data_IF_008100222111
#
_entry.id   IF_008100222111
#
_cell.length_a   1.000
_cell.length_b   1.000
_cell.length_c   1.000
_cell.angle_alpha   90.00
_cell.angle_beta   90.00
_cell.angle_gamma   90.00
#
_symmetry.space_group_name_H-M   'P 1'
#
loop_
_entity.id
_entity.type
_entity.pdbx_description
1 polymer ?
#
# COMPACT_ATOMS: atom_id res chain seq x y z
N UNK A 1 6.23 40.50 -30.46
CA UNK A 1 6.18 40.76 -29.20
C UNK A 1 6.29 39.40 -28.17
N UNK A 2 7.44 39.13 -27.93
CA UNK A 2 7.57 38.30 -26.99
C UNK A 2 8.83 38.83 -25.90
N UNK A 3 8.00 40.02 -24.88
CA UNK A 3 9.27 40.76 -23.92
C UNK A 3 9.34 40.45 -22.44
N UNK A 4 8.43 40.09 -22.11
CA UNK A 4 8.29 39.46 -21.01
C UNK A 4 8.06 37.84 -20.47
N UNK A 5 8.33 36.90 -21.45
CA UNK A 5 7.91 35.72 -21.03
C UNK A 5 9.11 35.13 -20.25
N UNK A 6 9.65 35.48 -19.67
CA UNK A 6 10.86 35.05 -18.43
C UNK A 6 10.37 34.78 -17.31
N UNK A 7 9.46 35.46 -16.80
CA UNK A 7 8.60 35.20 -15.33
C UNK A 7 7.71 33.83 -16.14
N UNK A 8 7.24 33.64 -16.93
CA UNK A 8 6.13 32.54 -17.06
C UNK A 8 7.21 31.39 -17.67
N UNK A 9 8.14 31.01 -17.79
CA UNK A 9 9.21 30.18 -17.66
C UNK A 9 9.96 29.70 -16.30
N UNK A 10 9.96 30.68 -15.58
CA UNK A 10 10.17 30.79 -14.44
C UNK A 10 9.38 29.98 -13.14
N UNK A 11 8.09 30.73 -13.28
CA UNK A 11 6.92 29.54 -12.49
C UNK A 11 6.47 28.81 -13.12
N UNK A 12 6.52 28.30 -14.39
CA UNK A 12 6.48 27.20 -14.80
C UNK A 12 7.67 25.78 -14.48
N UNK A 13 8.81 26.64 -14.68
CA UNK A 13 9.97 25.43 -13.77
C UNK A 13 9.84 25.72 -12.44
N UNK A 14 9.64 26.70 -11.84
CA UNK A 14 8.76 26.20 -10.06
C UNK A 14 8.25 25.17 -9.97
N UNK A 15 7.41 25.19 -10.39
CA UNK A 15 6.12 24.78 -10.78
C UNK A 15 6.54 23.18 -10.65
N UNK A 16 7.30 22.54 -11.88
CA UNK A 16 8.15 21.39 -11.79
C UNK A 16 8.65 21.46 -11.28
N UNK A 17 9.53 22.13 -10.39
CA UNK A 17 10.54 21.63 -9.21
C UNK A 17 9.41 21.34 -8.21
N UNK A 18 8.44 21.69 -7.69
CA UNK A 18 7.46 21.58 -6.47
C UNK A 18 6.57 20.26 -6.90
N UNK A 19 5.79 19.95 -8.34
CA UNK A 19 5.66 18.78 -8.60
C UNK A 19 6.82 17.46 -8.05
N UNK A 20 7.86 17.40 -8.40
CA UNK A 20 8.55 16.83 -8.63
C UNK A 20 9.00 16.59 -6.94
N UNK A 21 9.52 17.87 -6.31
CA UNK A 21 9.37 17.44 -5.02
C UNK A 21 8.40 16.75 -4.30
N UNK A 22 6.64 17.21 -4.05
CA UNK A 22 5.96 16.17 -3.84
C UNK A 22 5.99 14.71 -4.65
N UNK A 23 6.27 14.48 -5.39
CA UNK A 23 6.49 12.90 -5.95
C UNK A 23 7.33 12.17 -5.17
N UNK A 24 8.83 12.67 -4.84
CA UNK A 24 9.12 12.58 -3.65
C UNK A 24 9.23 12.20 -2.34
N UNK A 25 7.99 12.86 -1.90
CA UNK A 25 7.68 13.18 -1.02
C UNK A 25 7.19 11.22 0.05
N UNK A 26 7.86 11.20 1.15
CA UNK A 26 7.96 10.19 1.77
C UNK A 26 6.09 9.39 1.96
N UNK A 27 5.56 8.37 1.97
CA UNK A 27 4.16 7.89 2.47
C UNK A 27 4.08 8.33 3.54
N UNK A 28 2.87 8.68 3.81
CA UNK A 28 2.56 9.29 5.12
C UNK A 28 2.44 8.03 6.36
N UNK A 29 3.09 8.12 7.11
CA UNK A 29 2.47 7.36 8.18
C UNK A 29 1.31 7.15 8.63
N UNK A 30 0.22 6.37 9.14
CA UNK A 30 -0.94 6.03 8.93
C UNK A 30 -1.20 5.32 10.75
N UNK A 31 -1.70 6.28 11.52
CA UNK A 31 -2.28 5.92 12.58
C UNK A 31 -3.32 5.24 12.23
N UNK A 32 -3.97 3.93 13.48
CA UNK A 32 -4.57 2.87 13.62
C UNK A 32 -6.18 3.58 13.18
N UNK A 33 -6.85 4.69 14.27
CA UNK A 33 -8.09 5.22 13.82
C UNK A 33 -7.47 5.98 12.19
N UNK A 34 -7.13 5.87 11.76
CA UNK A 34 -7.70 6.38 9.97
C UNK A 34 -7.24 5.29 8.90
N UNK A 35 -7.54 3.67 9.82
CA UNK A 35 -7.69 2.81 9.17
C UNK A 35 -8.84 2.27 8.85
N UNK A 36 -9.50 1.71 8.09
CA UNK A 36 -10.35 0.94 7.67
C UNK A 36 -9.84 -0.70 8.67
N UNK A 37 -11.01 -1.48 9.71
CA UNK A 37 -10.18 -2.11 10.01
C UNK A 37 -11.59 -3.78 9.63
N UNK A 38 -10.91 -4.94 9.26
CA UNK A 38 -11.87 -5.59 9.07
C UNK A 38 -11.44 -7.03 9.57
N UNK A 39 -12.14 -7.71 10.36
CA UNK A 39 -12.05 -9.19 11.21
C UNK A 39 -12.34 -10.06 10.39
N UNK A 40 -12.07 -11.11 9.66
CA UNK A 40 -12.60 -12.29 9.36
C UNK A 40 -11.80 -13.34 9.42
N UNK A 41 -11.77 -14.67 8.93
CA UNK A 41 -11.28 -15.72 9.23
C UNK A 41 -10.38 -16.14 8.01
N UNK A 42 -9.35 -16.05 8.34
CA UNK A 42 -8.03 -16.12 7.14
C UNK A 42 -8.75 -17.89 6.38
N UNK A 43 -9.04 -17.62 4.57
CA UNK A 43 -9.17 -19.54 4.21
C UNK A 43 -8.17 -19.14 3.67
N UNK A 44 -7.24 -18.79 2.58
CA UNK A 44 -5.86 -18.93 1.77
C UNK A 44 -4.92 -17.93 2.00
N UNK A 45 -3.74 -18.39 1.78
CA UNK A 45 -2.79 -17.35 1.67
C UNK A 45 -1.66 -17.89 0.86
N UNK A 46 -1.39 -17.45 -0.05
CA UNK A 46 0.12 -17.66 -1.05
C UNK A 46 0.90 -16.29 -1.38
N UNK A 47 1.80 -16.80 -2.21
CA UNK A 47 2.92 -16.04 -2.32
C UNK A 47 3.24 -16.34 -3.92
N UNK A 48 3.32 -15.03 -4.31
CA UNK A 48 3.80 -15.04 -6.04
C UNK A 48 5.16 -14.61 -6.33
N UNK A 49 5.60 -14.64 -6.98
CA UNK A 49 7.10 -15.17 -7.68
C UNK A 49 8.00 -13.65 -7.11
N UNK A 50 7.11 -12.45 -7.29
CA UNK A 50 7.84 -11.26 -6.96
C UNK A 50 7.84 -10.99 -5.33
N UNK A 51 7.13 -12.13 -4.65
CA UNK A 51 7.56 -11.92 -3.34
C UNK A 51 5.91 -11.16 -2.36
N UNK A 52 5.25 -10.74 -3.44
CA UNK A 52 3.27 -10.17 -2.72
C UNK A 52 2.94 -11.59 -2.12
N UNK A 53 2.88 -11.41 -0.55
CA UNK A 53 1.85 -12.27 -0.48
C UNK A 53 -0.04 -11.44 0.28
N UNK A 54 -0.99 -12.87 -0.70
CA UNK A 54 -1.89 -12.67 -1.05
C UNK A 54 -2.83 -13.26 0.43
N UNK A 55 -3.97 -12.62 0.47
CA UNK A 55 -4.88 -13.52 1.02
C UNK A 55 -6.22 -13.31 1.43
N UNK A 56 -6.67 -14.50 1.16
CA UNK A 56 -8.19 -14.73 0.84
C UNK A 56 -8.76 -14.56 2.26
N UNK A 57 -10.06 -14.00 2.50
CA UNK A 57 -11.14 -14.33 3.75
C UNK A 57 -12.04 -15.30 3.46
N UNK A 58 -12.57 -15.73 4.70
CA UNK A 58 -13.91 -16.59 4.45
C UNK A 58 -15.14 -15.49 4.24
N UNK A 59 -15.88 -15.83 3.11
CA UNK A 59 -17.21 -14.72 2.74
C UNK A 59 -16.88 -13.27 2.34
N UNK A 60 -15.55 -13.14 1.79
CA UNK A 60 -15.11 -11.82 1.03
C UNK A 60 -14.48 -11.98 -0.49
N UNK A 61 -14.85 -11.45 -1.09
CA UNK A 61 -14.19 -11.69 -2.88
C UNK A 61 -13.24 -10.65 -2.63
N UNK A 62 -12.90 -9.90 -1.55
CA UNK A 62 -11.78 -8.54 -1.94
C UNK A 62 -10.74 -9.50 -1.62
N UNK A 63 -9.46 -9.63 -2.43
CA UNK A 63 -8.41 -10.20 -2.92
C UNK A 63 -7.47 -8.83 -1.66
N UNK A 64 -6.69 -9.39 -0.30
CA UNK A 64 -5.66 -8.82 0.53
C UNK A 64 -4.27 -9.15 -0.50
N UNK A 65 -3.36 -7.96 -0.12
CA UNK A 65 -2.11 -8.32 -0.19
C UNK A 65 -1.55 -7.59 0.02
N UNK A 66 -0.03 -7.97 0.82
CA UNK A 66 1.03 -7.23 1.05
C UNK A 66 2.43 -7.20 0.15
N UNK A 67 2.59 -6.02 -0.63
CA UNK A 67 3.57 -6.20 -1.23
C UNK A 67 5.01 -6.40 -0.48
N UNK A 68 6.18 -6.84 -0.63
CA UNK A 68 7.39 -7.25 -0.47
C UNK A 68 7.67 -6.44 0.85
N UNK A 69 7.38 -6.79 2.24
CA UNK A 69 8.42 -5.81 3.12
C UNK A 69 9.76 -4.92 2.77
N UNK A 70 9.88 -3.67 2.63
CA UNK A 70 10.96 -3.26 2.57
C UNK A 70 12.26 -3.93 3.49
N UNK A 71 11.68 -4.29 4.92
CA UNK A 71 12.76 -4.68 5.64
C UNK A 71 12.87 -5.97 5.83
N UNK A 72 14.59 -6.67 5.12
CA UNK A 72 14.64 -8.01 5.29
C UNK A 72 14.31 -9.19 6.12
N UNK A 73 13.76 -9.21 6.82
CA UNK A 73 13.07 -10.17 7.24
C UNK A 73 11.91 -10.98 6.60
N UNK A 74 12.71 -11.77 5.69
CA UNK A 74 11.43 -12.93 4.86
C UNK A 74 10.53 -13.17 6.12
N UNK A 75 8.98 -12.40 5.51
CA UNK A 75 7.89 -13.46 6.08
C UNK A 75 8.45 -14.48 6.01
N UNK A 76 8.04 -15.50 7.09
CA UNK A 76 7.90 -17.42 6.67
C UNK A 76 6.48 -17.46 6.36
N UNK A 77 6.29 -17.44 5.42
CA UNK A 77 4.63 -17.95 5.20
C UNK A 77 4.55 -19.75 5.34
N UNK A 78 5.67 -20.16 5.66
CA UNK A 78 5.43 -21.14 6.24
C UNK A 78 4.13 -21.72 7.35
N UNK A 79 4.90 -20.92 7.95
CA UNK A 79 4.85 -20.79 9.86
C UNK A 79 3.85 -19.86 9.81
N UNK A 80 3.38 -18.56 9.00
CA UNK A 80 2.64 -17.95 8.96
C UNK A 80 0.90 -18.75 8.72
N UNK A 81 1.44 -19.48 7.86
CA UNK A 81 -0.09 -20.24 7.18
C UNK A 81 -0.47 -21.25 8.26
N UNK A 82 0.48 -21.83 8.55
CA UNK A 82 0.04 -22.72 9.95
C UNK A 82 -0.16 -22.39 11.09
N UNK A 83 -0.40 -21.02 11.38
CA UNK A 83 -0.79 -20.04 12.17
C UNK A 83 -1.91 -19.41 11.84
N UNK A 84 -2.07 -19.05 10.63
CA UNK A 84 -3.17 -18.20 10.78
C UNK A 84 -4.26 -18.56 9.78
N UNK A 85 -4.41 -19.75 8.98
CA UNK A 85 -5.43 -20.31 8.53
C UNK A 85 -6.57 -20.78 9.26
N UNK A 86 -7.40 -20.52 8.80
CA UNK A 86 -8.64 -20.57 9.68
C UNK A 86 -9.17 -20.30 10.92
N UNK A 87 -8.06 -19.24 11.33
CA UNK A 87 -8.37 -18.12 12.48
C UNK A 87 -8.48 -16.86 12.17
N UNK A 88 -8.98 -16.34 13.20
CA UNK A 88 -9.54 -15.00 12.69
C UNK A 88 -8.69 -14.17 12.77
N UNK A 89 -8.48 -13.73 11.63
CA UNK A 89 -7.43 -12.33 11.51
C UNK A 89 -8.06 -11.15 11.60
N UNK A 90 -6.96 -10.33 12.18
CA UNK A 90 -7.39 -8.74 11.46
C UNK A 90 -6.34 -8.01 11.04
N UNK A 91 -7.14 -7.41 9.72
CA UNK A 91 -6.49 -6.51 8.50
C UNK A 91 -7.36 -5.15 8.98
N UNK A 92 -5.95 -4.77 8.98
CA UNK A 92 -5.77 -3.10 9.03
C UNK A 92 -5.16 -2.50 7.40
N UNK A 93 -5.53 -1.40 7.01
CA UNK A 93 -5.16 -0.59 6.13
C UNK A 93 -5.84 1.24 5.64
N UNK A 94 -4.52 1.81 5.47
CA UNK A 94 -5.36 3.18 5.39
C UNK A 94 -7.05 3.12 4.39
N UNK A 95 -7.40 4.50 5.58
CA UNK A 95 -9.05 4.28 4.45
C UNK A 95 -8.71 4.95 2.69
N UNK A 96 -8.03 5.72 2.85
CA UNK A 96 -7.78 6.50 1.19
C UNK A 96 -7.10 5.09 1.13
N UNK A 97 -6.83 3.85 1.12
CA UNK A 97 -6.46 2.79 0.34
C UNK A 97 -8.07 1.90 0.01
N UNK A 98 -8.08 1.74 -1.21
CA UNK A 98 -8.79 0.71 -1.67
C UNK A 98 -7.92 -0.30 -1.99
N UNK A 99 -8.44 -1.82 -1.27
CA UNK A 99 -7.91 -3.00 -1.64
C UNK A 99 -8.06 -2.94 -2.91
N UNK A 100 -6.72 -3.52 -3.84
CA UNK A 100 -7.59 -3.25 -5.01
C UNK A 100 -8.39 -4.32 -5.78
N UNK A 101 -9.12 -4.21 -6.19
CA UNK A 101 -10.07 -5.10 -7.41
C UNK A 101 -8.98 -6.39 -7.71
#
# INVERSE_FOLDING_TARGET
MLKNNRWFVLLFMALLLFLGAKACSPVPLVYESKCRVKNAVLKDLHKDENGTIFLHLVDDQTTYYITKPRSAASLDLDNMSAKLLNDSVTIKYPRYWTPLD
#
